data_IF_525369265720
#
_entry.id   IF_525369265720
#
_cell.length_a   1.000
_cell.length_b   1.000
_cell.length_c   1.000
_cell.angle_alpha   90.00
_cell.angle_beta   90.00
_cell.angle_gamma   90.00
#
_symmetry.space_group_name_H-M   'P 1'
#
loop_
_entity.id
_entity.type
_entity.pdbx_description
1 polymer ?
2 polymer ?
3 non-polymer ?
4 non-polymer ?
5 water ?
#
# COMPACT_ATOMS: atom_id res chain seq x y z
N UNK A 12 -1.23 -4.13 -21.68
CA UNK A 12 -0.17 -4.79 -20.85
C UNK A 12 -0.32 -4.39 -19.38
N UNK A 13 -0.43 -5.38 -18.49
CA UNK A 13 -0.57 -5.10 -17.06
C UNK A 13 -0.51 -6.33 -16.15
N UNK A 14 0.46 -6.35 -15.23
CA UNK A 14 0.63 -7.46 -14.30
C UNK A 14 -0.26 -7.30 -13.05
N UNK A 15 -0.71 -8.40 -12.47
CA UNK A 15 -1.60 -8.29 -11.31
C UNK A 15 -1.09 -8.89 -10.00
N UNK A 16 -1.72 -8.43 -8.90
CA UNK A 16 -1.40 -8.87 -7.55
C UNK A 16 -2.62 -8.86 -6.63
N UNK A 17 -2.50 -9.49 -5.48
CA UNK A 17 -3.60 -9.50 -4.51
C UNK A 17 -3.71 -8.17 -3.74
N UNK A 18 -4.92 -7.81 -3.32
CA UNK A 18 -5.15 -6.57 -2.58
C UNK A 18 -4.38 -6.43 -1.28
N UNK A 19 -4.35 -7.52 -0.52
CA UNK A 19 -3.67 -7.57 0.77
C UNK A 19 -2.47 -6.62 0.95
N UNK A 20 -1.41 -6.84 0.18
CA UNK A 20 -0.22 -5.99 0.30
C UNK A 20 -0.50 -4.50 0.09
N UNK A 21 -1.21 -4.19 -0.99
CA UNK A 21 -1.55 -2.81 -1.31
C UNK A 21 -2.35 -2.09 -0.22
N UNK A 22 -3.41 -2.73 0.24
CA UNK A 22 -4.22 -2.12 1.28
C UNK A 22 -3.47 -2.06 2.61
N UNK A 23 -2.69 -3.09 2.86
CA UNK A 23 -1.86 -3.21 4.04
C UNK A 23 -0.80 -2.10 4.06
N UNK A 24 -0.09 -1.96 2.95
CA UNK A 24 0.92 -0.93 2.82
C UNK A 24 0.33 0.45 2.98
N UNK A 25 -0.81 0.70 2.34
CA UNK A 25 -1.48 1.98 2.43
C UNK A 25 -1.91 2.30 3.85
N UNK A 26 -2.24 1.25 4.59
CA UNK A 26 -2.67 1.39 5.97
C UNK A 26 -1.46 1.77 6.79
N UNK A 27 -0.29 1.30 6.38
CA UNK A 27 0.93 1.65 7.07
C UNK A 27 1.21 3.13 6.95
N UNK A 28 1.09 3.64 5.72
CA UNK A 28 1.31 5.06 5.48
C UNK A 28 0.38 5.94 6.31
N UNK A 29 -0.91 5.64 6.25
CA UNK A 29 -1.90 6.40 6.98
C UNK A 29 -1.66 6.36 8.50
N UNK A 30 -1.28 5.19 9.00
CA UNK A 30 -0.99 5.01 10.41
C UNK A 30 0.24 5.81 10.85
N UNK A 31 1.22 5.93 9.95
CA UNK A 31 2.44 6.69 10.23
C UNK A 31 2.23 8.19 10.11
N UNK A 32 1.47 8.59 9.10
CA UNK A 32 1.18 10.00 8.93
C UNK A 32 0.44 10.56 10.13
N UNK A 33 -0.29 9.67 10.81
CA UNK A 33 -1.02 10.04 12.02
C UNK A 33 -0.09 10.27 13.21
N UNK A 34 1.14 9.80 13.07
CA UNK A 34 2.15 9.98 14.10
C UNK A 34 3.06 11.17 13.80
N UNK A 35 3.36 11.36 12.51
CA UNK A 35 4.21 12.46 12.08
C UNK A 35 3.46 13.79 12.07
N UNK A 36 2.14 13.69 12.19
CA UNK A 36 1.26 14.85 12.22
C UNK A 36 0.28 14.76 13.39
N UNK A 37 0.30 15.76 14.26
CA UNK A 37 -0.59 15.78 15.41
C UNK A 37 -2.04 16.15 15.09
N UNK A 38 -2.25 16.70 13.89
CA UNK A 38 -3.56 17.16 13.46
C UNK A 38 -4.19 16.38 12.29
N UNK A 39 -5.27 15.64 12.60
CA UNK A 39 -6.00 14.83 11.61
C UNK A 39 -6.19 15.49 10.26
N UNK A 40 -6.23 16.81 10.25
CA UNK A 40 -6.45 17.55 9.03
C UNK A 40 -5.21 17.84 8.19
N UNK A 41 -4.06 17.91 8.84
CA UNK A 41 -2.84 18.12 8.09
C UNK A 41 -2.41 16.84 7.42
N UNK A 42 -2.99 15.74 7.89
CA UNK A 42 -2.76 14.44 7.31
C UNK A 42 -3.43 14.39 5.94
N UNK A 43 -4.65 14.93 5.88
CA UNK A 43 -5.40 15.01 4.64
C UNK A 43 -4.62 15.75 3.56
N UNK A 44 -4.03 16.87 3.95
CA UNK A 44 -3.23 17.66 3.04
C UNK A 44 -2.08 16.84 2.45
N UNK A 45 -1.37 16.15 3.34
CA UNK A 45 -0.24 15.32 2.94
C UNK A 45 -0.67 14.16 2.05
N UNK A 46 -1.75 13.48 2.43
CA UNK A 46 -2.25 12.38 1.63
C UNK A 46 -2.62 12.82 0.22
N UNK A 47 -3.19 14.02 0.11
CA UNK A 47 -3.57 14.56 -1.17
C UNK A 47 -2.35 14.90 -2.00
N UNK A 48 -1.38 15.57 -1.38
CA UNK A 48 -0.14 15.93 -2.06
C UNK A 48 0.54 14.68 -2.57
N UNK A 49 0.56 13.65 -1.71
CA UNK A 49 1.14 12.38 -2.05
C UNK A 49 0.39 11.69 -3.19
N UNK A 50 -0.94 11.77 -3.13
CA UNK A 50 -1.77 11.18 -4.17
C UNK A 50 -1.48 11.91 -5.46
N UNK A 51 -1.38 13.24 -5.35
CA UNK A 51 -1.08 14.05 -6.52
C UNK A 51 0.19 13.57 -7.23
N UNK A 52 1.25 13.37 -6.44
CA UNK A 52 2.52 12.89 -6.97
C UNK A 52 2.41 11.57 -7.72
N UNK A 53 1.58 10.68 -7.21
CA UNK A 53 1.34 9.41 -7.87
C UNK A 53 0.51 9.61 -9.15
N UNK A 54 -0.56 10.38 -9.03
CA UNK A 54 -1.40 10.64 -10.17
C UNK A 54 -0.60 11.15 -11.35
N UNK A 55 0.41 11.98 -11.06
CA UNK A 55 1.27 12.52 -12.09
C UNK A 55 2.07 11.45 -12.80
N UNK A 56 2.45 10.41 -12.07
CA UNK A 56 3.20 9.30 -12.64
C UNK A 56 2.29 8.25 -13.24
N UNK A 57 1.15 8.07 -12.60
CA UNK A 57 0.15 7.11 -13.03
C UNK A 57 -0.39 7.37 -14.43
N UNK A 58 -0.83 8.60 -14.68
CA UNK A 58 -1.36 8.96 -15.99
C UNK A 58 -0.50 8.40 -17.12
N UNK A 59 0.81 8.56 -16.99
CA UNK A 59 1.72 8.06 -18.01
C UNK A 59 1.57 6.55 -18.21
N UNK A 60 1.78 5.80 -17.15
CA UNK A 60 1.64 4.36 -17.22
C UNK A 60 0.31 3.97 -17.87
N UNK A 61 -0.76 4.61 -17.40
CA UNK A 61 -2.10 4.36 -17.92
C UNK A 61 -2.20 4.60 -19.41
N UNK A 62 -1.97 5.85 -19.83
CA UNK A 62 -2.04 6.21 -21.24
C UNK A 62 -1.29 5.24 -22.13
N UNK A 63 -0.05 4.95 -21.77
CA UNK A 63 0.77 4.04 -22.54
C UNK A 63 0.20 2.63 -22.66
N UNK A 64 -0.39 2.13 -21.59
CA UNK A 64 -0.95 0.78 -21.58
C UNK A 64 -2.40 0.64 -22.03
N UNK A 65 -2.87 1.52 -22.92
CA UNK A 65 -4.24 1.44 -23.42
C UNK A 65 -4.62 2.52 -24.44
N UNK A 66 -5.91 2.59 -24.75
CA UNK A 66 -6.44 3.55 -25.72
C UNK A 66 -7.23 4.70 -25.09
N UNK A 70 -9.48 10.21 -23.90
CA UNK A 70 -10.68 10.99 -23.61
C UNK A 70 -10.91 12.14 -24.60
N UNK A 71 -12.00 12.86 -24.39
CA UNK A 71 -12.40 14.01 -25.20
C UNK A 71 -13.15 15.02 -24.35
N UNK A 72 -14.41 14.74 -24.09
CA UNK A 72 -15.23 15.58 -23.23
C UNK A 72 -15.26 15.00 -21.82
N UNK A 73 -15.84 15.73 -20.87
CA UNK A 73 -15.87 15.24 -19.50
C UNK A 73 -16.74 14.01 -19.26
N UNK A 74 -17.75 13.79 -20.09
CA UNK A 74 -18.59 12.60 -19.91
C UNK A 74 -17.84 11.31 -20.20
N UNK A 75 -16.96 11.35 -21.20
CA UNK A 75 -16.14 10.19 -21.56
C UNK A 75 -15.08 9.95 -20.50
N UNK A 76 -14.48 11.05 -20.04
CA UNK A 76 -13.46 10.96 -19.00
C UNK A 76 -13.97 10.18 -17.80
N UNK A 77 -15.22 10.42 -17.44
CA UNK A 77 -15.81 9.71 -16.31
C UNK A 77 -15.87 8.21 -16.59
N UNK A 78 -16.15 7.86 -17.85
CA UNK A 78 -16.20 6.47 -18.27
C UNK A 78 -14.84 5.80 -18.18
N UNK A 79 -13.84 6.43 -18.81
CA UNK A 79 -12.47 5.92 -18.79
C UNK A 79 -11.95 5.75 -17.36
N UNK A 80 -12.35 6.69 -16.50
CA UNK A 80 -11.95 6.63 -15.11
C UNK A 80 -12.59 5.48 -14.34
N UNK A 81 -13.92 5.42 -14.33
CA UNK A 81 -14.65 4.39 -13.59
C UNK A 81 -14.68 3.01 -14.21
N UNK A 82 -14.62 2.93 -15.54
CA UNK A 82 -14.68 1.63 -16.23
C UNK A 82 -13.34 1.01 -16.62
N UNK A 83 -12.36 1.85 -16.92
CA UNK A 83 -11.04 1.37 -17.28
C UNK A 83 -10.01 1.55 -16.16
N UNK A 84 -9.57 2.80 -15.97
CA UNK A 84 -8.58 3.15 -14.96
C UNK A 84 -8.86 2.55 -13.59
N UNK A 85 -10.01 2.87 -13.01
CA UNK A 85 -10.34 2.32 -11.71
C UNK A 85 -10.33 0.81 -11.69
N UNK A 86 -10.64 0.20 -12.83
CA UNK A 86 -10.65 -1.25 -12.89
C UNK A 86 -9.27 -1.84 -13.07
N UNK A 87 -8.45 -1.16 -13.89
CA UNK A 87 -7.08 -1.59 -14.17
C UNK A 87 -6.12 -1.49 -12.98
N UNK A 88 -6.27 -0.47 -12.15
CA UNK A 88 -5.39 -0.29 -11.01
C UNK A 88 -5.93 -0.85 -9.70
N UNK A 89 -7.11 -0.39 -9.32
CA UNK A 89 -7.71 -0.81 -8.07
C UNK A 89 -8.62 -2.04 -8.14
N UNK A 90 -8.76 -2.58 -9.35
CA UNK A 90 -9.58 -3.77 -9.56
C UNK A 90 -11.08 -3.67 -9.36
N UNK A 91 -11.65 -2.47 -9.47
CA UNK A 91 -13.08 -2.31 -9.31
C UNK A 91 -13.68 -1.36 -10.34
N UNK A 92 -14.99 -1.18 -10.27
CA UNK A 92 -15.70 -0.30 -11.20
C UNK A 92 -16.79 0.53 -10.54
N UNK A 93 -16.48 1.79 -10.19
CA UNK A 93 -17.48 2.66 -9.55
C UNK A 93 -18.60 3.02 -10.53
N UNK A 94 -19.73 3.49 -10.00
CA UNK A 94 -20.85 3.92 -10.84
C UNK A 94 -20.86 5.42 -11.07
N UNK A 95 -21.08 5.84 -12.31
CA UNK A 95 -21.10 7.26 -12.63
C UNK A 95 -22.52 7.84 -12.59
N UNK A 96 -22.88 8.45 -11.45
CA UNK A 96 -24.22 9.03 -11.29
C UNK A 96 -24.23 10.45 -10.74
N UNK A 97 -25.34 11.15 -10.99
CA UNK A 97 -25.54 12.52 -10.54
C UNK A 97 -24.78 13.57 -11.30
N UNK A 98 -24.98 13.61 -12.62
CA UNK A 98 -24.28 14.57 -13.46
C UNK A 98 -24.75 16.01 -13.31
N UNK A 99 -24.16 16.88 -14.12
CA UNK A 99 -24.49 18.30 -14.11
C UNK A 99 -24.84 18.81 -15.51
N UNK A 100 -26.00 19.46 -15.64
CA UNK A 100 -26.57 20.04 -16.85
C UNK A 100 -25.66 20.26 -18.05
N UNK A 101 -24.42 20.69 -17.82
CA UNK A 101 -23.50 20.92 -18.94
C UNK A 101 -22.26 20.03 -18.97
N UNK A 102 -22.36 18.83 -18.41
CA UNK A 102 -21.23 17.93 -18.38
C UNK A 102 -20.11 18.58 -17.61
N UNK A 103 -20.43 19.02 -16.39
CA UNK A 103 -19.49 19.69 -15.51
C UNK A 103 -19.06 18.87 -14.30
N UNK A 104 -20.03 18.27 -13.63
CA UNK A 104 -19.75 17.50 -12.43
C UNK A 104 -20.48 16.17 -12.32
N UNK A 105 -19.81 15.17 -11.74
CA UNK A 105 -20.41 13.86 -11.57
C UNK A 105 -19.98 13.17 -10.29
N UNK A 106 -20.47 11.95 -10.08
CA UNK A 106 -20.13 11.21 -8.88
C UNK A 106 -19.76 9.76 -9.10
N UNK A 107 -18.75 9.30 -8.36
CA UNK A 107 -18.29 7.93 -8.42
C UNK A 107 -18.78 7.15 -7.22
N UNK A 108 -19.52 6.09 -7.47
CA UNK A 108 -20.06 5.29 -6.38
C UNK A 108 -19.35 3.96 -6.18
N UNK A 109 -19.25 3.54 -4.93
CA UNK A 109 -18.59 2.28 -4.58
C UNK A 109 -19.25 1.59 -3.40
N UNK A 110 -19.65 0.34 -3.61
CA UNK A 110 -20.27 -0.42 -2.53
C UNK A 110 -19.33 -0.64 -1.36
N UNK A 111 -18.12 -0.10 -1.48
CA UNK A 111 -17.11 -0.25 -0.44
C UNK A 111 -15.84 0.56 -0.68
N UNK A 112 -15.15 0.93 0.40
CA UNK A 112 -13.92 1.69 0.29
C UNK A 112 -12.78 0.87 -0.32
N UNK A 113 -12.28 1.31 -1.49
CA UNK A 113 -11.21 0.64 -2.23
C UNK A 113 -9.85 0.49 -1.53
N UNK A 114 -9.50 1.42 -0.66
CA UNK A 114 -8.22 1.35 0.03
C UNK A 114 -8.29 0.75 1.42
N UNK A 115 -9.44 0.15 1.73
CA UNK A 115 -9.67 -0.42 3.06
C UNK A 115 -10.03 -1.90 3.14
N UNK A 116 -9.46 -2.57 4.15
CA UNK A 116 -9.70 -3.98 4.47
C UNK A 116 -8.72 -4.57 5.47
N UNK A 117 -9.25 -4.90 6.65
CA UNK A 117 -8.54 -5.49 7.80
C UNK A 117 -7.49 -4.63 8.53
N UNK A 118 -6.97 -3.57 7.90
CA UNK A 118 -6.04 -2.67 8.62
C UNK A 118 -6.80 -1.48 9.19
N UNK A 119 -6.96 -1.43 10.51
CA UNK A 119 -7.72 -0.38 11.19
C UNK A 119 -6.93 0.49 12.16
N UNK A 120 -7.23 1.78 12.15
CA UNK A 120 -6.59 2.74 13.04
C UNK A 120 -7.43 3.08 14.27
N UNK A 121 -6.80 3.28 15.43
CA UNK A 121 -7.72 3.63 16.52
C UNK A 121 -8.55 4.84 16.03
N UNK A 122 -9.85 4.76 16.26
CA UNK A 122 -10.85 5.75 15.80
C UNK A 122 -10.78 7.24 16.16
N UNK A 123 -9.94 7.66 17.09
CA UNK A 123 -9.90 9.08 17.50
C UNK A 123 -9.78 10.14 16.39
N UNK A 124 -9.93 9.70 15.14
CA UNK A 124 -9.81 10.58 13.97
C UNK A 124 -11.12 10.90 13.26
N UNK A 125 -11.82 11.93 13.74
CA UNK A 125 -13.09 12.32 13.15
C UNK A 125 -12.99 13.13 11.86
N UNK A 126 -11.97 14.00 11.76
CA UNK A 126 -11.79 14.83 10.59
C UNK A 126 -10.91 14.20 9.50
N UNK A 127 -10.49 12.97 9.75
CA UNK A 127 -9.65 12.24 8.80
C UNK A 127 -10.35 11.57 7.64
N UNK A 128 -9.89 11.88 6.43
CA UNK A 128 -10.40 11.27 5.22
C UNK A 128 -9.45 10.13 4.81
N UNK A 129 -9.64 8.97 5.44
CA UNK A 129 -8.80 7.80 5.23
C UNK A 129 -8.23 7.58 3.82
N UNK A 130 -9.07 7.69 2.79
CA UNK A 130 -8.62 7.49 1.42
C UNK A 130 -8.43 8.76 0.60
N UNK A 131 -8.19 9.87 1.29
CA UNK A 131 -7.99 11.15 0.62
C UNK A 131 -6.99 11.12 -0.53
N UNK A 132 -5.98 10.25 -0.42
CA UNK A 132 -4.95 10.11 -1.46
C UNK A 132 -5.52 9.95 -2.86
N UNK A 133 -6.65 9.26 -2.95
CA UNK A 133 -7.32 9.05 -4.23
C UNK A 133 -7.69 10.35 -4.93
N UNK A 134 -8.01 11.37 -4.13
CA UNK A 134 -8.38 12.67 -4.67
C UNK A 134 -7.22 13.36 -5.35
N UNK A 135 -6.03 13.17 -4.78
CA UNK A 135 -4.84 13.77 -5.34
C UNK A 135 -4.46 13.01 -6.59
N UNK A 136 -4.57 11.70 -6.54
CA UNK A 136 -4.25 10.87 -7.70
C UNK A 136 -5.08 11.30 -8.91
N UNK A 137 -6.38 11.44 -8.69
CA UNK A 137 -7.26 11.89 -9.75
C UNK A 137 -6.85 13.26 -10.29
N UNK A 138 -6.74 14.23 -9.39
CA UNK A 138 -6.35 15.58 -9.79
C UNK A 138 -5.03 15.63 -10.54
N UNK A 139 -4.04 14.90 -10.02
CA UNK A 139 -2.73 14.87 -10.64
C UNK A 139 -2.76 14.20 -11.99
N UNK A 140 -3.46 13.08 -12.10
CA UNK A 140 -3.55 12.35 -13.35
C UNK A 140 -4.22 13.18 -14.44
N UNK A 141 -5.43 13.63 -14.16
CA UNK A 141 -6.14 14.46 -15.11
C UNK A 141 -5.36 15.71 -15.48
N UNK A 142 -4.79 16.38 -14.49
CA UNK A 142 -3.99 17.56 -14.76
C UNK A 142 -2.87 17.30 -15.76
N UNK A 143 -2.48 16.05 -15.91
CA UNK A 143 -1.43 15.69 -16.85
C UNK A 143 -1.95 15.58 -18.27
N UNK A 144 -3.24 15.29 -18.40
CA UNK A 144 -3.86 15.20 -19.71
C UNK A 144 -4.55 16.53 -20.07
N UNK A 145 -3.93 17.60 -19.58
CA UNK A 145 -4.36 18.98 -19.81
C UNK A 145 -5.75 19.34 -19.23
N UNK A 146 -6.13 18.67 -18.15
CA UNK A 146 -7.42 18.89 -17.50
C UNK A 146 -7.33 19.31 -16.04
N UNK A 147 -7.84 20.48 -15.71
CA UNK A 147 -7.83 20.93 -14.33
C UNK A 147 -9.16 20.66 -13.63
N UNK A 148 -9.18 19.65 -12.77
CA UNK A 148 -10.40 19.31 -12.06
C UNK A 148 -10.25 19.30 -10.55
N UNK A 149 -11.33 18.93 -9.86
CA UNK A 149 -11.34 18.86 -8.41
C UNK A 149 -12.04 17.62 -7.89
N UNK A 150 -11.37 16.90 -6.99
CA UNK A 150 -11.94 15.70 -6.41
C UNK A 150 -12.13 15.83 -4.91
N UNK A 151 -13.03 15.04 -4.36
CA UNK A 151 -13.32 15.07 -2.93
C UNK A 151 -14.39 14.07 -2.51
N UNK A 152 -14.29 13.60 -1.27
CA UNK A 152 -15.27 12.66 -0.75
C UNK A 152 -16.52 13.34 -0.25
N UNK A 153 -17.63 12.60 -0.28
CA UNK A 153 -18.92 13.10 0.17
C UNK A 153 -19.77 11.96 0.70
N UNK A 154 -19.09 10.87 1.00
CA UNK A 154 -19.69 9.64 1.53
C UNK A 154 -18.63 8.57 1.69
N UNK A 155 -18.52 8.00 2.87
CA UNK A 155 -17.50 6.98 3.12
C UNK A 155 -17.97 5.80 3.96
N UNK A 156 -17.88 4.60 3.38
CA UNK A 156 -18.28 3.38 4.08
C UNK A 156 -17.41 3.05 5.29
N UNK A 158 -17.24 5.94 7.38
CA UNK A 158 -17.90 6.98 8.17
C UNK A 158 -19.36 6.70 8.51
N UNK A 159 -19.75 5.43 8.46
CA UNK A 159 -21.12 5.06 8.77
C UNK A 159 -22.12 5.29 7.65
N UNK A 160 -21.62 5.55 6.44
CA UNK A 160 -22.51 5.77 5.30
C UNK A 160 -22.89 4.49 4.55
N UNK A 161 -23.86 4.59 3.67
CA UNK A 161 -24.30 3.44 2.90
C UNK A 161 -23.25 3.03 1.89
N UNK A 162 -22.68 4.01 1.20
CA UNK A 162 -21.66 3.76 0.18
C UNK A 162 -20.62 4.87 0.08
N UNK A 163 -19.56 4.61 -0.68
CA UNK A 163 -18.51 5.61 -0.88
C UNK A 163 -18.73 6.45 -2.13
N UNK A 164 -18.73 7.77 -1.97
CA UNK A 164 -18.94 8.66 -3.10
C UNK A 164 -17.90 9.76 -3.25
N UNK A 165 -17.29 9.84 -4.43
CA UNK A 165 -16.30 10.85 -4.74
C UNK A 165 -16.81 11.85 -5.76
N UNK A 166 -16.96 13.10 -5.36
CA UNK A 166 -17.44 14.14 -6.27
C UNK A 166 -16.33 14.81 -7.06
N UNK A 167 -16.53 14.92 -8.37
CA UNK A 167 -15.54 15.55 -9.25
C UNK A 167 -16.11 16.56 -10.22
N UNK A 168 -15.43 17.69 -10.38
CA UNK A 168 -15.92 18.72 -11.28
C UNK A 168 -14.88 19.40 -12.15
N UNK A 169 -15.10 19.33 -13.46
CA UNK A 169 -14.21 19.96 -14.41
C UNK A 169 -14.12 21.46 -14.16
N UNK A 170 -12.92 21.96 -13.86
CA UNK A 170 -12.75 23.38 -13.58
C UNK A 170 -12.34 24.23 -14.78
N UNK A 171 -11.43 23.72 -15.62
CA UNK A 171 -10.98 24.48 -16.78
C UNK A 171 -9.92 23.78 -17.60
N UNK A 172 -9.85 24.07 -18.89
CA UNK A 172 -8.84 23.46 -19.74
C UNK A 172 -7.46 24.06 -19.47
N UNK A 173 -6.41 23.45 -20.01
CA UNK A 173 -5.06 23.96 -19.78
C UNK A 173 -4.21 24.12 -21.04
N UNK A 174 -3.38 25.06 -21.08
N UNK B 1 -14.76 -9.27 -0.06
CA UNK B 1 -14.67 -9.52 -1.52
C UNK B 1 -13.22 -9.51 -2.01
N UNK B 2 -12.62 -10.69 -2.13
CA UNK B 2 -11.23 -10.78 -2.59
C UNK B 2 -11.00 -10.03 -3.89
N UNK B 3 -10.04 -9.11 -3.88
CA UNK B 3 -9.77 -8.32 -5.06
C UNK B 3 -8.37 -8.48 -5.64
N UNK B 4 -8.25 -8.18 -6.91
CA UNK B 4 -6.96 -8.22 -7.59
C UNK B 4 -6.61 -6.84 -8.10
N UNK B 5 -5.48 -6.34 -7.61
CA UNK B 5 -5.00 -5.01 -7.95
C UNK B 5 -3.79 -5.02 -8.88
N UNK B 6 -3.65 -3.96 -9.67
CA UNK B 6 -2.50 -3.88 -10.57
C UNK B 6 -1.21 -3.84 -9.78
N UNK B 7 -0.20 -4.53 -10.28
CA UNK B 7 1.08 -4.52 -9.60
C UNK B 7 1.58 -3.10 -9.40
N UNK B 8 1.03 -2.18 -10.21
CA UNK B 8 1.36 -0.77 -10.15
C UNK B 8 0.79 -0.01 -8.96
N UNK B 9 -0.40 -0.39 -8.49
CA UNK B 9 -0.97 0.30 -7.34
C UNK B 9 0.05 0.35 -6.20
N UNK B 10 0.57 -0.83 -5.84
CA UNK B 10 1.58 -0.95 -4.80
C UNK B 10 2.87 -0.19 -5.13
N UNK B 11 3.49 -0.55 -6.24
CA UNK B 11 4.72 0.10 -6.68
C UNK B 11 4.68 1.62 -6.57
N UNK B 12 3.67 2.23 -7.18
CA UNK B 12 3.49 3.67 -7.14
C UNK B 12 3.35 4.22 -5.72
N UNK B 13 2.57 3.52 -4.91
CA UNK B 13 2.35 3.90 -3.53
C UNK B 13 3.62 3.80 -2.70
N UNK B 14 4.29 2.65 -2.80
CA UNK B 14 5.51 2.45 -2.05
C UNK B 14 6.56 3.46 -2.44
N UNK B 15 6.68 3.71 -3.74
CA UNK B 15 7.65 4.67 -4.22
C UNK B 15 7.47 6.05 -3.58
N UNK B 16 6.21 6.47 -3.40
CA UNK B 16 5.93 7.75 -2.75
C UNK B 16 6.31 7.71 -1.27
N UNK B 17 5.98 6.60 -0.62
CA UNK B 17 6.31 6.42 0.78
C UNK B 17 7.83 6.50 0.98
N UNK B 18 8.57 5.91 0.05
CA UNK B 18 10.01 5.99 0.13
C UNK B 18 10.44 7.44 0.07
N UNK B 19 9.89 8.17 -0.89
CA UNK B 19 10.21 9.58 -1.06
C UNK B 19 9.80 10.40 0.15
N UNK B 20 8.67 10.03 0.73
CA UNK B 20 8.21 10.71 1.93
C UNK B 20 9.25 10.58 3.03
N UNK B 21 9.60 9.34 3.35
CA UNK B 21 10.61 9.07 4.37
C UNK B 21 11.94 9.74 4.07
N UNK B 22 12.34 9.71 2.81
CA UNK B 22 13.59 10.31 2.40
C UNK B 22 13.61 11.82 2.57
N UNK B 23 12.44 12.45 2.58
CA UNK B 23 12.36 13.90 2.71
C UNK B 23 12.57 14.39 4.13
N UNK B 24 12.45 13.48 5.09
CA UNK B 24 12.64 13.86 6.49
C UNK B 24 13.69 13.01 7.18
N UNK B 25 14.68 12.59 6.40
CA UNK B 25 15.73 11.72 6.89
C UNK B 25 17.12 12.18 6.44
N UNK B 26 18.16 11.76 7.14
CA UNK B 26 19.53 12.18 6.79
C UNK B 26 20.35 11.21 5.96
N UNK B 27 20.09 9.93 6.17
CA UNK B 27 20.83 8.86 5.55
C UNK B 27 19.95 7.73 5.06
N UNK B 28 20.45 6.88 4.16
CA UNK B 28 19.67 5.73 3.70
C UNK B 28 19.39 4.79 4.87
N UNK B 29 20.36 4.67 5.75
CA UNK B 29 20.19 3.84 6.92
C UNK B 29 18.95 4.29 7.73
N UNK B 30 18.77 5.61 7.86
CA UNK B 30 17.61 6.16 8.57
C UNK B 30 16.32 5.97 7.79
N UNK B 31 16.45 6.04 6.47
CA UNK B 31 15.31 5.85 5.59
C UNK B 31 14.68 4.48 5.80
N UNK B 32 15.55 3.47 5.78
CA UNK B 32 15.14 2.10 5.99
C UNK B 32 14.53 1.89 7.37
N UNK B 33 15.05 2.60 8.37
CA UNK B 33 14.52 2.49 9.72
C UNK B 33 13.11 3.02 9.79
N UNK B 34 12.86 4.12 9.08
CA UNK B 34 11.52 4.67 9.03
C UNK B 34 10.58 3.74 8.31
N UNK B 35 11.03 3.16 7.19
CA UNK B 35 10.21 2.20 6.46
C UNK B 35 9.90 1.00 7.34
N UNK B 36 10.92 0.51 8.04
CA UNK B 36 10.71 -0.61 8.95
C UNK B 36 9.68 -0.24 10.01
N UNK B 37 9.67 1.04 10.39
CA UNK B 37 8.69 1.53 11.36
C UNK B 37 7.26 1.42 10.80
N UNK B 38 7.05 1.92 9.59
CA UNK B 38 5.75 1.83 8.98
C UNK B 38 5.30 0.37 8.92
N UNK B 39 6.25 -0.52 8.64
CA UNK B 39 5.96 -1.93 8.56
C UNK B 39 5.50 -2.50 9.89
N UNK B 40 6.23 -2.20 10.95
CA UNK B 40 5.87 -2.68 12.28
C UNK B 40 4.51 -2.20 12.75
N UNK B 41 4.11 -1.02 12.28
CA UNK B 41 2.83 -0.47 12.66
C UNK B 41 1.65 -1.34 12.26
N UNK B 42 1.76 -2.06 11.15
CA UNK B 42 0.68 -2.91 10.67
C UNK B 42 0.93 -4.41 10.72
N UNK B 43 2.11 -4.82 11.17
CA UNK B 43 2.43 -6.23 11.26
C UNK B 43 1.39 -6.99 12.07
N UNK B 44 1.02 -6.44 13.22
CA UNK B 44 0.03 -7.08 14.08
C UNK B 44 -1.32 -7.33 13.39
N UNK B 45 -1.81 -6.36 12.62
CA UNK B 45 -3.06 -6.56 11.91
C UNK B 45 -3.00 -7.77 10.98
N UNK B 46 -1.87 -7.91 10.30
CA UNK B 46 -1.68 -9.04 9.40
C UNK B 46 -1.56 -10.35 10.16
N UNK B 47 -1.02 -10.27 11.37
CA UNK B 47 -0.88 -11.44 12.20
C UNK B 47 -2.23 -12.00 12.61
N UNK B 48 -3.11 -11.10 13.05
CA UNK B 48 -4.44 -11.51 13.47
C UNK B 48 -5.31 -12.01 12.32
N UNK B 49 -5.24 -11.36 11.18
CA UNK B 49 -6.02 -11.79 10.04
C UNK B 49 -5.61 -13.15 9.50
N UNK B 50 -4.31 -13.45 9.51
CA UNK B 50 -3.84 -14.73 9.02
C UNK B 50 -4.13 -15.86 10.00
N UNK B 51 -4.02 -15.58 11.29
CA UNK B 51 -4.28 -16.58 12.31
C UNK B 51 -5.75 -17.01 12.33
N UNK B 52 -6.64 -16.04 12.40
CA UNK B 52 -8.07 -16.32 12.42
C UNK B 52 -8.58 -16.91 11.11
N UNK B 53 -7.89 -16.59 10.02
CA UNK B 53 -8.29 -17.08 8.71
C UNK B 53 -7.61 -18.37 8.24
N UNK B 54 -6.36 -18.59 8.63
CA UNK B 54 -5.64 -19.77 8.18
C UNK B 54 -5.10 -20.70 9.27
N UNK B 55 -5.27 -20.31 10.53
CA UNK B 55 -4.77 -21.12 11.63
C UNK B 55 -5.80 -21.42 12.71
N UNK B 56 -7.08 -21.45 12.32
CA UNK B 56 -8.18 -21.73 13.24
C UNK B 56 -8.16 -20.89 14.51
N UNK B 57 -7.41 -19.79 14.48
CA UNK B 57 -7.33 -18.90 15.63
C UNK B 57 -6.28 -19.25 16.67
N UNK B 58 -5.34 -20.12 16.32
CA UNK B 58 -4.31 -20.51 17.27
C UNK B 58 -2.92 -19.96 16.97
N UNK B 59 -2.42 -19.08 17.85
CA UNK B 59 -1.09 -18.53 17.64
C UNK B 59 0.00 -19.54 17.93
N UNK B 60 1.22 -19.25 17.50
CA UNK B 60 2.33 -20.18 17.69
C UNK B 60 3.15 -19.90 18.93
N UNK B 61 3.67 -20.98 19.52
CA UNK B 61 4.47 -20.88 20.73
C UNK B 61 5.89 -21.41 20.57
N UNK B 62 6.13 -22.13 19.48
CA UNK B 62 7.45 -22.68 19.20
C UNK B 62 8.14 -21.91 18.08
N UNK B 63 9.47 -21.81 18.16
CA UNK B 63 10.24 -21.07 17.16
C UNK B 63 10.10 -21.58 15.72
N UNK B 64 10.29 -22.87 15.50
CA UNK B 64 10.14 -23.42 14.15
C UNK B 64 8.77 -23.13 13.53
N UNK B 65 7.72 -23.25 14.33
CA UNK B 65 6.37 -23.02 13.84
C UNK B 65 6.09 -21.59 13.43
N UNK B 66 6.60 -20.64 14.21
CA UNK B 66 6.39 -19.24 13.87
C UNK B 66 7.21 -18.84 12.65
N UNK B 67 8.43 -19.36 12.55
CA UNK B 67 9.24 -19.06 11.38
C UNK B 67 8.57 -19.57 10.12
N UNK B 68 8.01 -20.78 10.16
CA UNK B 68 7.29 -21.31 9.00
C UNK B 68 6.07 -20.47 8.66
N UNK B 69 5.43 -19.91 9.68
CA UNK B 69 4.29 -19.04 9.47
C UNK B 69 4.71 -17.85 8.64
N UNK B 70 5.93 -17.38 8.88
CA UNK B 70 6.50 -16.29 8.13
C UNK B 70 6.79 -16.71 6.68
N UNK B 71 7.59 -17.76 6.53
CA UNK B 71 7.96 -18.26 5.21
C UNK B 71 6.78 -18.64 4.29
N UNK B 72 5.79 -19.32 4.84
CA UNK B 72 4.59 -19.76 4.11
C UNK B 72 3.40 -18.79 4.17
N UNK B 73 2.69 -18.81 5.30
CA UNK B 73 1.52 -17.96 5.49
C UNK B 73 1.74 -16.49 5.19
N UNK B 74 2.66 -15.85 5.89
CA UNK B 74 2.90 -14.43 5.71
C UNK B 74 3.47 -14.03 4.34
N UNK B 75 4.48 -14.76 3.88
CA UNK B 75 5.06 -14.45 2.59
C UNK B 75 4.10 -14.61 1.43
N UNK B 76 3.27 -15.66 1.48
CA UNK B 76 2.27 -15.88 0.44
C UNK B 76 1.23 -14.77 0.39
N UNK B 77 0.67 -14.46 1.57
CA UNK B 77 -0.33 -13.40 1.72
C UNK B 77 0.14 -12.05 1.20
N UNK B 78 1.41 -11.76 1.43
CA UNK B 78 1.95 -10.50 0.97
C UNK B 78 2.39 -10.48 -0.49
N UNK B 79 3.19 -11.48 -0.88
CA UNK B 79 3.75 -11.52 -2.23
C UNK B 79 3.23 -12.61 -3.17
N UNK B 80 2.15 -13.28 -2.81
CA UNK B 80 1.61 -14.32 -3.69
C UNK B 80 2.46 -15.57 -3.85
N UNK B 81 3.58 -15.60 -3.15
CA UNK B 81 4.46 -16.75 -3.18
C UNK B 81 5.11 -17.03 -1.84
N UNK B 82 5.66 -18.22 -1.71
CA UNK B 82 6.34 -18.59 -0.48
C UNK B 82 7.78 -18.05 -0.48
N UNK B 83 8.35 -17.79 0.68
CA UNK B 83 9.73 -17.30 0.70
C UNK B 83 10.69 -18.34 0.09
N UNK B 84 11.68 -17.88 -0.66
CA UNK B 84 12.60 -18.81 -1.30
C UNK B 84 13.34 -19.73 -0.35
N UNK B 85 13.83 -19.18 0.77
CA UNK B 85 14.55 -19.97 1.76
C UNK B 85 14.41 -19.52 3.20
N UNK B 86 14.42 -20.51 4.08
CA UNK B 86 14.38 -20.32 5.50
C UNK B 86 15.55 -21.09 6.06
N UNK B 87 16.47 -20.40 6.71
CA UNK B 87 17.62 -21.08 7.27
C UNK B 87 18.04 -20.62 8.65
N UNK B 88 18.75 -21.50 9.31
CA UNK B 88 19.29 -21.18 10.61
C UNK B 88 20.76 -20.93 10.46
N UNK B 89 21.27 -19.91 11.14
CA UNK B 89 22.69 -19.68 11.09
C UNK B 89 23.41 -20.85 11.76
N UNK B 90 24.39 -21.43 11.09
CA UNK B 90 25.10 -22.53 11.69
C UNK B 90 26.05 -22.11 12.81
N UNK B 91 26.27 -20.79 12.93
CA UNK B 91 27.16 -20.22 13.94
C UNK B 91 26.51 -19.96 15.30
N UNK B 92 25.22 -19.67 15.32
CA UNK B 92 24.56 -19.41 16.59
C UNK B 92 23.07 -19.75 16.64
N UNK B 93 22.71 -20.52 17.66
CA UNK B 93 21.35 -20.99 17.88
C UNK B 93 20.23 -19.94 17.99
N UNK B 94 20.58 -18.67 17.89
CA UNK B 94 19.57 -17.63 18.01
C UNK B 94 19.31 -16.79 16.75
N UNK B 95 19.95 -17.16 15.63
CA UNK B 95 19.81 -16.44 14.37
C UNK B 95 19.22 -17.25 13.21
N UNK B 96 18.27 -16.64 12.51
CA UNK B 96 17.62 -17.26 11.34
C UNK B 96 17.54 -16.30 10.17
N UNK B 97 17.42 -16.86 8.97
CA UNK B 97 17.34 -16.07 7.76
C UNK B 97 16.21 -16.39 6.80
N UNK B 98 15.66 -15.34 6.21
CA UNK B 98 14.65 -15.41 5.17
C UNK B 98 15.33 -14.86 3.93
N UNK B 99 15.82 -15.75 3.08
CA UNK B 99 16.56 -15.34 1.89
C UNK B 99 15.76 -15.34 0.60
N UNK B 100 15.68 -14.16 -0.01
CA UNK B 100 15.00 -13.96 -1.28
C UNK B 100 16.00 -13.84 -2.40
N UNK B 101 15.78 -14.60 -3.47
CA UNK B 101 16.69 -14.60 -4.61
C UNK B 101 16.78 -13.27 -5.35
N UNK B 102 15.66 -12.56 -5.41
CA UNK B 102 15.54 -11.26 -6.07
C UNK B 102 14.98 -10.20 -5.12
N UNK B 103 15.32 -8.92 -5.33
CA UNK B 103 14.73 -7.96 -4.38
C UNK B 103 13.20 -8.01 -4.48
N UNK B 104 12.53 -7.90 -3.34
CA UNK B 104 11.08 -7.98 -3.27
C UNK B 104 10.32 -7.07 -4.22
N UNK B 105 10.86 -5.86 -4.39
CA UNK B 105 10.25 -4.86 -5.25
C UNK B 105 10.18 -5.23 -6.75
N UNK B 106 11.16 -5.98 -7.25
CA UNK B 106 11.20 -6.33 -8.67
C UNK B 106 9.97 -7.02 -9.26
N UNK B 107 9.14 -7.63 -8.44
CA UNK B 107 7.95 -8.30 -8.97
C UNK B 107 6.80 -7.34 -9.26
N UNK B 108 6.99 -6.07 -8.88
CA UNK B 108 5.96 -5.06 -9.06
C UNK B 108 6.30 -3.96 -10.06
N UNK B 109 7.44 -4.08 -10.70
CA UNK B 109 7.85 -3.10 -11.70
C UNK B 109 8.26 -3.74 -13.02
N UNK B 110 7.82 -3.14 -14.12
CA UNK B 110 8.16 -3.65 -15.44
C UNK B 110 9.63 -4.02 -15.59
N UNK B 111 10.50 -3.06 -15.36
CA UNK B 111 11.93 -3.28 -15.48
C UNK B 111 12.69 -3.00 -14.19
N UNK B 112 13.42 -4.00 -13.68
CA UNK B 112 14.18 -3.81 -12.45
C UNK B 112 15.04 -2.54 -12.53
N UNK B 113 15.19 -1.85 -11.41
CA UNK B 113 16.01 -0.64 -11.40
C UNK B 113 17.49 -0.94 -11.58
N UNK B 114 18.20 -0.10 -12.32
CA UNK B 114 19.63 -0.33 -12.51
C UNK B 114 20.32 -0.62 -11.19
N UNK B 115 20.08 0.26 -10.21
CA UNK B 115 20.66 0.11 -8.89
C UNK B 115 19.66 -0.38 -7.87
N UNK B 116 20.05 -1.42 -7.14
CA UNK B 116 19.20 -2.00 -6.14
C UNK B 116 19.27 -1.33 -4.77
N UNK B 117 18.22 -1.52 -3.98
CA UNK B 117 18.10 -0.97 -2.63
C UNK B 117 17.45 -1.99 -1.71
N UNK B 118 17.36 -1.65 -0.43
CA UNK B 118 16.75 -2.54 0.55
C UNK B 118 15.53 -1.92 1.23
N UNK B 119 14.87 -1.01 0.51
CA UNK B 119 13.71 -0.32 1.04
C UNK B 119 12.48 -1.23 1.25
N UNK B 120 12.16 -2.06 0.27
CA UNK B 120 11.04 -2.96 0.43
C UNK B 120 11.36 -4.02 1.48
N UNK B 121 12.63 -4.41 1.55
CA UNK B 121 13.08 -5.39 2.51
C UNK B 121 13.02 -4.83 3.95
N UNK B 122 13.40 -3.57 4.11
CA UNK B 122 13.31 -2.94 5.43
C UNK B 122 11.86 -2.89 5.91
N UNK B 123 10.97 -2.37 5.05
CA UNK B 123 9.54 -2.29 5.34
C UNK B 123 8.99 -3.64 5.77
N UNK B 124 9.25 -4.65 4.94
CA UNK B 124 8.85 -6.03 5.16
C UNK B 124 9.41 -6.60 6.46
N UNK B 125 10.67 -6.24 6.75
CA UNK B 125 11.33 -6.69 7.96
C UNK B 125 10.62 -6.14 9.19
N UNK B 126 10.08 -4.93 9.09
CA UNK B 126 9.35 -4.34 10.18
C UNK B 126 8.05 -5.12 10.38
N UNK B 127 7.43 -5.54 9.27
CA UNK B 127 6.21 -6.33 9.36
C UNK B 127 6.47 -7.66 10.04
N UNK B 128 7.52 -8.34 9.57
CA UNK B 128 7.92 -9.61 10.15
C UNK B 128 8.28 -9.45 11.62
N UNK B 129 8.82 -8.29 11.97
CA UNK B 129 9.19 -8.05 13.35
C UNK B 129 7.99 -7.87 14.27
N UNK B 130 6.99 -7.13 13.79
CA UNK B 130 5.77 -6.96 14.56
C UNK B 130 5.08 -8.30 14.73
N UNK B 131 5.09 -9.08 13.67
CA UNK B 131 4.49 -10.39 13.70
C UNK B 131 5.13 -11.31 14.75
N UNK B 132 6.46 -11.31 14.82
CA UNK B 132 7.20 -12.12 15.77
C UNK B 132 7.07 -11.68 17.22
N UNK B 133 7.27 -10.38 17.47
CA UNK B 133 7.13 -9.88 18.83
C UNK B 133 5.70 -10.01 19.34
N UNK B 134 4.74 -9.66 18.51
CA UNK B 134 3.34 -9.77 18.89
C UNK B 134 2.85 -11.19 19.10
N UNK B 135 3.67 -12.17 18.74
CA UNK B 135 3.31 -13.57 18.94
C UNK B 135 4.03 -14.12 20.16
N UNK B 136 4.83 -13.26 20.79
CA UNK B 136 5.55 -13.65 21.99
C UNK B 136 7.04 -13.89 21.85
N UNK B 137 7.60 -13.66 20.67
CA UNK B 137 9.03 -13.87 20.47
C UNK B 137 9.84 -12.59 20.31
N UNK B 138 10.34 -12.02 21.41
CA UNK B 138 11.13 -10.80 21.27
C UNK B 138 12.29 -11.03 20.29
N UNK B 139 12.36 -10.18 19.26
CA UNK B 139 13.40 -10.32 18.27
C UNK B 139 13.85 -9.00 17.64
N UNK B 140 14.90 -9.10 16.85
CA UNK B 140 15.43 -7.97 16.11
C UNK B 140 15.51 -8.41 14.66
N UNK B 141 14.90 -7.66 13.76
CA UNK B 141 14.97 -8.00 12.35
C UNK B 141 15.74 -6.98 11.53
N UNK B 142 16.71 -7.45 10.77
CA UNK B 142 17.49 -6.54 9.93
C UNK B 142 17.54 -7.04 8.51
N UNK B 143 17.99 -6.17 7.61
CA UNK B 143 18.08 -6.53 6.21
C UNK B 143 19.44 -6.26 5.59
N UNK B 144 19.84 -7.12 4.68
CA UNK B 144 21.11 -6.92 4.02
C UNK B 144 21.25 -7.78 2.79
N UNK B 145 22.31 -7.54 2.03
CA UNK B 145 22.59 -8.33 0.85
C UNK B 145 23.60 -9.44 1.09
N UNK B 146 23.22 -10.64 0.71
CA UNK B 146 24.05 -11.83 0.79
C UNK B 146 23.32 -13.02 0.22
N UNK B 147 23.67 -13.44 -0.99
CA UNK B 147 22.97 -14.52 -1.67
C UNK B 147 21.58 -14.05 -2.07
N UNK B 148 21.47 -12.75 -2.30
CA UNK B 148 20.20 -12.14 -2.65
C UNK B 148 19.82 -11.27 -1.46
N UNK B 149 18.58 -10.82 -1.37
CA UNK B 149 18.24 -10.00 -0.23
C UNK B 149 17.83 -10.83 1.00
N UNK B 150 18.47 -10.55 2.13
CA UNK B 150 18.23 -11.29 3.35
C UNK B 150 17.57 -10.56 4.52
N UNK B 151 16.62 -11.25 5.14
CA UNK B 151 16.01 -10.74 6.36
C UNK B 151 16.64 -11.51 7.50
N UNK B 152 17.48 -10.84 8.28
CA UNK B 152 18.08 -11.51 9.42
C UNK B 152 17.16 -11.44 10.62
N UNK B 153 16.86 -12.60 11.20
CA UNK B 153 16.00 -12.66 12.36
C UNK B 153 16.75 -13.16 13.58
N UNK B 154 16.92 -12.25 14.54
CA UNK B 154 17.64 -12.57 15.75
C UNK B 154 16.77 -12.56 16.99
N UNK B 155 16.60 -13.72 17.61
CA UNK B 155 15.81 -13.82 18.83
C UNK B 155 16.63 -13.42 20.04
N UNK B 156 15.99 -12.68 20.94
CA UNK B 156 16.66 -12.24 22.18
C UNK B 156 16.88 -13.42 23.13
N UNK B 157 18.06 -13.51 23.73
CA UNK B 157 18.38 -14.61 24.65
C UNK B 157 17.59 -14.61 25.96
X LIG C 1 -8.40 10.62 -20.69
X LIG C 1 -7.78 11.58 -21.52
X LIG C 1 -7.52 9.84 -19.70
X LIG C 1 -8.07 9.86 -18.28
X LIG C 1 -7.19 9.06 -17.33
X LIG C 1 -7.72 9.07 -15.91
X LIG C 1 -6.83 8.27 -14.96
X LIG C 1 -7.37 8.28 -13.54
X LIG C 1 -6.48 7.47 -12.59
X LIG C 1 -7.14 7.24 -11.23
X LIG C 1 -7.51 5.78 -10.99
X LIG C 1 -7.58 5.43 -9.50
X LIG C 1 -6.61 4.32 -9.14
X LIG C 1 -5.90 4.61 -7.81
X LIG C 1 -4.56 3.88 -7.71
X LIG C 1 -3.80 4.31 -6.46
X LIG C 1 -2.39 3.73 -6.41
X LIG D 1 13.91 -5.00 -1.46
X LIG D 1 14.24 -6.18 -1.28
X LIG D 1 13.66 -4.64 -2.56
X LIG D 1 13.87 -4.29 -0.49
#
# INVERSE_FOLDING_TARGET
GAMSRQANRGTESKKMSSELFTLTYGALVTQLCKDYENDEDVNKQLDRMGYNIGVRLIEDFLARSNVGRCHDFRETADVIAKVAFKMYLGITPSITNWSPAGDEFSLILENNPLVDFVELPDNHSALIYSNLLCGVLRGALEMVQMAVEAKFVQDTLKGDGVTEIRMRFIRRIEDNLPAGEE
PKTEVSVSAFALLFSEMVQYCQSRVYSVSELQARLADMGQGVGASLLDVLVMREKNGKRETKVLNILLFIKVNVWKALFGKEADKLEQANDDDKTYYIIEKEPLINAYISVPKENSTLNCAAFTGGIVEAILTHSGFPAKVTVHWHKGTTLMIKFDE
PLM C1 O2 C2 C3 C4 C5 C6 C7 C8 C9 CA CB CC CD CE CF CG
NO3 N O1 O2 O3
#
